data_IF_228763882063
#
_entry.id   IF_228763882063
#
_cell.length_a   1.000
_cell.length_b   1.000
_cell.length_c   1.000
_cell.angle_alpha   90.00
_cell.angle_beta   90.00
_cell.angle_gamma   90.00
#
_symmetry.space_group_name_H-M   'P 1'
#
loop_
_entity.id
_entity.type
_entity.pdbx_description
1 polymer ?
#
# COMPACT_ATOMS: atom_id res chain seq x y z
N UNK A 1 -71.28 -4.36 -36.03
CA UNK A 1 -70.40 -3.81 -34.83
C UNK A 1 -69.61 -4.67 -34.52
N UNK A 2 -68.28 -4.11 -34.42
CA UNK A 2 -66.87 -5.05 -34.84
C UNK A 2 -65.99 -4.67 -33.12
N UNK A 3 -65.39 -5.27 -32.28
CA UNK A 3 -64.36 -5.41 -31.73
C UNK A 3 -63.69 -6.52 -31.46
N UNK A 4 -62.51 -7.11 -32.41
CA UNK A 4 -61.35 -6.92 -32.20
C UNK A 4 -60.67 -8.24 -30.64
N UNK A 5 -60.63 -9.38 -31.05
CA UNK A 5 -60.11 -10.12 -30.15
C UNK A 5 -58.35 -9.88 -30.67
N UNK A 6 -57.90 -9.29 -29.89
CA UNK A 6 -55.98 -9.14 -29.82
C UNK A 6 -55.36 -10.41 -29.50
N UNK A 7 -55.42 -11.82 -30.45
CA UNK A 7 -54.16 -12.82 -29.49
C UNK A 7 -52.52 -12.19 -29.42
N UNK A 8 -52.28 -12.09 -28.16
CA UNK A 8 -51.03 -11.91 -28.12
C UNK A 8 -50.23 -13.15 -27.99
N UNK A 9 -49.51 -12.94 -29.20
CA UNK A 9 -48.92 -14.20 -29.64
C UNK A 9 -47.24 -13.74 -29.01
N UNK A 10 -47.15 -14.26 -28.11
CA UNK A 10 -45.83 -14.54 -27.42
C UNK A 10 -44.57 -14.85 -28.23
N UNK A 11 -43.86 -13.44 -28.33
CA UNK A 11 -42.44 -13.70 -29.45
C UNK A 11 -41.46 -14.88 -28.76
N UNK A 12 -41.67 -15.50 -29.05
CA UNK A 12 -40.76 -16.47 -28.41
C UNK A 12 -39.27 -15.95 -29.20
N UNK A 13 -38.52 -15.73 -27.85
CA UNK A 13 -36.84 -14.98 -28.45
C UNK A 13 -36.56 -16.13 -28.59
N UNK A 14 -35.86 -16.07 -29.73
CA UNK A 14 -34.45 -17.42 -30.28
C UNK A 14 -33.53 -16.88 -29.06
N UNK A 15 -33.35 -17.85 -28.36
CA UNK A 15 -31.81 -17.65 -27.49
C UNK A 15 -30.77 -17.29 -28.72
N UNK A 16 -30.09 -16.59 -28.45
CA UNK A 16 -28.11 -16.06 -28.86
C UNK A 16 -27.51 -16.81 -28.05
N UNK A 17 -26.63 -17.25 -29.18
CA UNK A 17 -25.16 -18.53 -28.47
C UNK A 17 -24.52 -17.97 -27.36
N UNK A 18 -24.87 -16.68 -26.96
CA UNK A 18 -24.29 -15.46 -26.30
C UNK A 18 -25.11 -15.89 -24.69
N UNK A 19 -26.12 -16.12 -24.81
CA UNK A 19 -27.62 -16.80 -23.80
C UNK A 19 -26.71 -18.03 -22.57
N UNK A 20 -26.06 -19.10 -23.66
CA UNK A 20 -25.18 -19.91 -23.50
C UNK A 20 -24.04 -20.31 -21.97
N UNK A 21 -23.77 -19.00 -22.19
CA UNK A 21 -22.36 -18.69 -21.34
C UNK A 21 -22.15 -17.43 -20.83
N UNK A 22 -23.31 -16.65 -20.79
CA UNK A 22 -23.15 -15.43 -19.84
C UNK A 22 -24.40 -16.02 -18.77
N UNK A 23 -24.48 -16.24 -17.72
CA UNK A 23 -25.40 -15.72 -16.66
C UNK A 23 -26.31 -15.01 -16.53
N UNK A 24 -27.70 -14.98 -16.48
CA UNK A 24 -28.11 -13.66 -16.35
C UNK A 24 -28.17 -12.96 -15.38
N UNK A 25 -27.97 -11.32 -15.48
CA UNK A 25 -27.56 -10.98 -14.57
C UNK A 25 -28.29 -11.36 -13.13
N UNK A 26 -29.03 -11.69 -13.15
CA UNK A 26 -29.90 -12.09 -12.26
C UNK A 26 -29.44 -13.19 -11.45
N UNK A 27 -28.97 -14.19 -12.04
CA UNK A 27 -27.71 -15.21 -11.33
C UNK A 27 -26.54 -14.55 -10.61
N UNK A 28 -25.78 -14.01 -11.71
CA UNK A 28 -24.52 -13.16 -11.43
C UNK A 28 -24.91 -12.30 -9.65
N UNK A 29 -26.09 -11.19 -9.71
CA UNK A 29 -26.60 -10.83 -8.89
C UNK A 29 -26.83 -11.66 -7.54
N UNK A 30 -27.29 -12.64 -7.49
CA UNK A 30 -27.44 -13.96 -6.59
C UNK A 30 -26.40 -14.69 -6.34
N UNK A 31 -25.07 -14.24 -6.99
CA UNK A 31 -23.78 -14.80 -7.05
C UNK A 31 -23.10 -13.97 -5.50
N UNK A 32 -23.30 -12.63 -6.37
CA UNK A 32 -22.49 -12.12 -5.31
C UNK A 32 -23.40 -11.11 -4.05
N UNK A 33 -24.80 -11.63 -3.94
CA UNK A 33 -25.70 -11.30 -2.82
C UNK A 33 -25.95 -12.38 -2.09
N UNK A 34 -25.74 -14.09 -2.70
CA UNK A 34 -26.61 -15.30 -1.89
C UNK A 34 -25.46 -15.38 -1.42
N UNK A 35 -24.10 -15.27 -1.44
CA UNK A 35 -23.17 -15.78 -0.24
C UNK A 35 -23.38 -15.59 0.85
N UNK A 36 -24.06 -16.55 2.18
CA UNK A 36 -24.30 -16.53 3.56
C UNK A 36 -22.95 -15.21 3.99
N UNK A 37 -23.31 -13.94 4.25
CA UNK A 37 -22.82 -13.47 4.66
C UNK A 37 -21.87 -13.68 5.73
N UNK A 38 -20.51 -14.17 5.75
CA UNK A 38 -20.04 -15.04 6.67
C UNK A 38 -19.69 -13.89 8.06
N UNK A 39 -20.37 -14.88 9.06
CA UNK A 39 -19.95 -13.78 10.71
C UNK A 39 -19.06 -12.99 11.01
N UNK A 40 -17.43 -13.72 10.16
CA UNK A 40 -16.40 -12.98 10.52
C UNK A 40 -16.59 -12.04 9.52
N UNK A 41 -16.86 -11.60 8.54
CA UNK A 41 -17.06 -10.04 7.69
C UNK A 41 -18.43 -9.09 8.78
N UNK A 42 -19.13 -9.23 9.16
CA UNK A 42 -19.81 -9.00 10.06
C UNK A 42 -18.91 -8.23 11.48
N UNK A 43 -18.22 -9.22 11.84
CA UNK A 43 -17.63 -9.04 13.08
C UNK A 43 -15.99 -8.10 12.74
N UNK A 44 -15.85 -7.60 11.26
CA UNK A 44 -14.88 -6.80 10.74
C UNK A 44 -15.64 -5.35 10.92
N UNK A 45 -16.75 -5.34 10.40
CA UNK A 45 -17.44 -3.79 10.62
C UNK A 45 -17.49 -3.04 11.98
N UNK A 46 -17.89 -3.41 12.94
CA UNK A 46 -17.74 -3.33 14.74
C UNK A 46 -15.96 -3.08 14.71
N UNK A 47 -14.95 -3.58 14.65
CA UNK A 47 -13.45 -3.84 14.45
C UNK A 47 -13.17 -2.34 13.77
N UNK A 48 -13.62 -2.38 12.54
CA UNK A 48 -13.52 -1.16 11.66
C UNK A 48 -13.75 0.10 12.58
N UNK A 49 -15.09 0.46 12.80
CA UNK A 49 -15.68 1.64 13.36
C UNK A 49 -15.30 1.90 14.54
N UNK A 50 -14.59 0.49 15.39
CA UNK A 50 -13.72 1.20 16.96
C UNK A 50 -12.42 1.66 16.66
N UNK A 51 -11.98 1.19 15.42
CA UNK A 51 -10.36 1.81 14.65
C UNK A 51 -10.47 3.06 14.51
N UNK A 52 -11.49 3.23 13.44
CA UNK A 52 -12.05 4.93 12.95
C UNK A 52 -12.55 5.60 13.90
N UNK A 53 -13.49 5.09 15.22
CA UNK A 53 -13.58 5.71 16.18
C UNK A 53 -12.79 6.33 17.24
N UNK A 54 -11.73 5.18 17.31
CA UNK A 54 -10.24 5.03 18.36
C UNK A 54 -9.08 6.35 17.74
N UNK A 55 -9.40 6.63 16.59
CA UNK A 55 -8.72 7.48 15.66
C UNK A 55 -8.47 8.91 15.49
N UNK A 56 -10.44 8.70 15.59
CA UNK A 56 -11.26 10.09 15.68
C UNK A 56 -11.02 10.85 17.17
N UNK A 57 -10.51 10.70 18.07
CA UNK A 57 -10.86 10.66 19.44
C UNK A 57 -9.34 10.96 19.17
N UNK A 58 -7.92 10.94 18.89
CA UNK A 58 -6.90 10.70 19.02
C UNK A 58 -6.52 12.49 18.45
N UNK A 59 -7.59 12.78 17.05
CA UNK A 59 -7.84 14.29 16.78
C UNK A 59 -8.20 15.33 17.94
N UNK A 60 -7.67 15.63 18.96
CA UNK A 60 -8.18 16.27 19.44
C UNK A 60 -7.22 18.09 19.77
N UNK A 61 -8.06 18.56 18.82
CA UNK A 61 -7.13 20.29 18.22
C UNK A 61 -6.02 20.53 19.49
N UNK A 62 -4.90 20.35 18.87
CA UNK A 62 -4.16 21.41 19.99
C UNK A 62 -5.07 22.98 19.51
N UNK A 63 -4.93 23.72 20.75
CA UNK A 63 -5.15 25.46 20.25
C UNK A 63 -3.57 25.79 20.38
N UNK A 64 -2.66 25.71 19.12
CA UNK A 64 -1.43 25.99 19.01
C UNK A 64 -1.48 27.34 18.38
N UNK A 65 -0.98 28.57 19.04
CA UNK A 65 -1.91 29.94 18.31
C UNK A 65 -0.72 29.72 17.13
N UNK A 66 -1.68 30.39 15.94
CA UNK A 66 -1.17 29.89 14.92
C UNK A 66 0.32 31.59 14.58
N UNK A 67 1.38 30.76 14.74
CA UNK A 67 2.64 31.31 14.09
C UNK A 67 3.24 31.07 13.03
N UNK A 68 3.44 32.17 12.08
CA UNK A 68 4.05 31.60 11.29
C UNK A 68 5.22 30.72 10.77
N UNK A 69 5.60 30.12 12.44
CA UNK A 69 6.71 28.89 12.14
C UNK A 69 5.75 27.97 11.92
N UNK A 70 4.81 27.86 12.93
CA UNK A 70 3.98 26.57 12.85
C UNK A 70 3.56 26.42 11.48
N UNK A 71 3.19 27.30 10.58
CA UNK A 71 2.33 27.58 9.47
C UNK A 71 3.30 26.56 8.51
N UNK A 72 4.45 27.10 8.37
CA UNK A 72 5.34 26.70 7.68
C UNK A 72 5.88 25.42 7.99
N UNK A 73 6.04 24.93 9.37
CA UNK A 73 5.97 23.44 9.50
C UNK A 73 5.47 22.28 8.98
N UNK A 74 3.82 23.22 8.92
CA UNK A 74 2.47 22.36 8.56
C UNK A 74 2.97 21.81 6.91
N UNK A 75 3.20 23.21 6.51
CA UNK A 75 3.35 23.13 4.89
C UNK A 75 4.25 22.60 4.14
N UNK A 76 5.45 22.36 4.75
CA UNK A 76 6.34 21.59 4.73
C UNK A 76 6.33 20.05 4.76
N UNK A 77 5.59 19.48 6.32
CA UNK A 77 5.31 18.40 6.09
C UNK A 77 3.92 17.56 5.15
N UNK A 78 3.26 18.52 4.41
CA UNK A 78 2.03 17.98 4.18
C UNK A 78 3.32 18.26 2.41
N UNK A 79 3.72 19.02 2.24
CA UNK A 79 4.41 18.50 0.98
C UNK A 79 5.25 17.79 0.86
N UNK A 80 6.11 17.30 1.84
CA UNK A 80 7.18 15.89 1.52
C UNK A 80 6.11 14.30 1.93
N UNK A 81 4.93 14.87 2.37
CA UNK A 81 3.90 13.70 2.55
C UNK A 81 3.42 13.53 1.32
N UNK A 82 2.85 14.59 0.38
CA UNK A 82 2.46 14.57 -0.81
C UNK A 82 3.51 13.87 -1.90
N UNK A 83 4.60 14.18 -1.65
CA UNK A 83 6.11 13.58 -2.19
C UNK A 83 6.05 12.31 -1.86
N UNK A 84 6.25 11.78 -0.73
CA UNK A 84 6.12 10.41 0.08
C UNK A 84 5.21 9.37 -0.70
N UNK A 85 3.78 10.50 -0.95
CA UNK A 85 2.53 9.62 -1.71
C UNK A 85 3.11 8.78 -2.89
N UNK A 86 3.85 10.34 -3.79
CA UNK A 86 3.85 9.66 -5.00
C UNK A 86 5.12 8.71 -5.43
N UNK A 87 5.98 8.71 -4.50
CA UNK A 87 7.59 7.95 -4.11
C UNK A 87 6.34 6.14 -3.89
N UNK A 88 5.48 6.16 -3.33
CA UNK A 88 4.96 5.11 -2.59
C UNK A 88 4.26 4.53 -4.12
N UNK A 89 3.59 5.58 -5.29
CA UNK A 89 3.17 4.86 -6.10
C UNK A 89 3.82 4.70 -7.12
N UNK A 90 5.67 5.09 -6.81
CA UNK A 90 6.34 4.45 -8.01
C UNK A 90 6.96 2.86 -7.75
N UNK A 91 6.56 2.74 -6.69
CA UNK A 91 6.65 0.94 -5.90
C UNK A 91 5.90 0.26 -7.32
N UNK A 92 4.29 0.91 -6.98
CA UNK A 92 3.07 0.27 -7.96
C UNK A 92 3.57 0.40 -9.04
N UNK A 93 4.14 1.25 -9.81
CA UNK A 93 4.59 1.73 -10.93
C UNK A 93 5.44 0.49 -11.58
N UNK A 94 6.71 0.01 -11.31
CA UNK A 94 7.55 -0.83 -10.87
C UNK A 94 6.87 -2.38 -10.72
N UNK A 95 5.90 -2.46 -9.98
CA UNK A 95 5.65 -3.88 -9.95
C UNK A 95 4.41 -4.21 -11.36
N UNK A 96 4.09 -2.96 -12.04
CA UNK A 96 3.00 -3.11 -13.28
C UNK A 96 4.07 -3.42 -14.90
N UNK A 97 5.41 -2.22 -14.98
CA UNK A 97 6.36 -2.64 -15.45
C UNK A 97 6.94 -4.24 -15.35
N UNK A 98 7.16 -4.34 -14.33
CA UNK A 98 7.74 -5.82 -14.37
C UNK A 98 6.85 -6.72 -14.51
N UNK A 99 5.36 -6.66 -14.65
CA UNK A 99 4.45 -7.65 -14.82
C UNK A 99 4.34 -7.62 -16.78
N UNK A 100 4.46 -6.19 -16.74
CA UNK A 100 4.54 -6.24 -18.41
C UNK A 100 5.35 -7.16 -19.42
N UNK A 101 6.86 -6.87 -18.76
CA UNK A 101 7.55 -7.74 -19.32
C UNK A 101 7.47 -9.31 -19.28
N UNK A 102 6.56 -9.65 -17.94
CA UNK A 102 6.72 -10.79 -18.01
C UNK A 102 5.75 -11.97 -18.75
N UNK A 103 5.84 -13.19 -18.91
CA UNK A 103 4.43 -14.15 -19.52
C UNK A 103 3.66 -14.09 -18.42
N UNK A 104 2.54 -13.83 -19.37
CA UNK A 104 1.55 -13.60 -18.85
C UNK A 104 0.67 -14.69 -17.80
N UNK A 105 1.18 -16.05 -17.68
CA UNK A 105 1.27 -17.11 -16.84
C UNK A 105 1.41 -17.33 -15.36
N UNK A 106 2.85 -15.98 -15.12
CA UNK A 106 3.23 -15.68 -13.97
C UNK A 106 2.90 -13.81 -13.61
N UNK A 107 1.74 -13.68 -14.35
CA UNK A 107 1.89 -12.20 -13.99
C UNK A 107 1.37 -12.25 -12.36
N UNK A 108 0.63 -12.54 -11.91
CA UNK A 108 0.12 -12.71 -10.58
C UNK A 108 0.96 -13.09 -9.46
N UNK A 109 1.74 -14.10 -9.79
CA UNK A 109 3.07 -14.42 -8.81
C UNK A 109 4.24 -13.37 -8.67
N UNK A 110 4.46 -11.80 -9.81
CA UNK A 110 4.96 -11.34 -9.36
C UNK A 110 4.10 -9.94 -9.27
N UNK A 111 3.07 -9.95 -9.35
CA UNK A 111 2.07 -8.67 -8.57
C UNK A 111 2.60 -8.98 -7.25
N UNK A 112 2.20 -10.29 -6.72
CA UNK A 112 2.47 -10.46 -5.33
C UNK A 112 3.87 -10.30 -4.63
N UNK A 113 4.56 -11.11 -5.63
CA UNK A 113 5.92 -10.45 -4.67
C UNK A 113 6.85 -8.98 -4.66
N UNK A 114 6.34 -7.88 -5.84
CA UNK A 114 6.36 -6.71 -5.74
C UNK A 114 5.45 -6.18 -4.46
N UNK A 115 4.30 -6.57 -4.09
CA UNK A 115 3.11 -6.10 -2.94
C UNK A 115 4.14 -6.91 -2.21
N UNK A 116 4.25 -7.77 -1.42
CA UNK A 116 5.10 -8.65 -0.29
C UNK A 116 6.28 -7.77 -0.15
N UNK A 117 6.68 -7.90 -1.46
CA UNK A 117 8.43 -6.96 -0.87
C UNK A 117 8.20 -5.91 -0.46
N UNK A 118 7.58 -4.61 -1.26
CA UNK A 118 7.00 -3.85 -0.52
C UNK A 118 7.31 -3.58 0.77
N UNK A 119 5.69 -4.20 1.70
CA UNK A 119 5.38 -4.48 3.28
C UNK A 119 7.07 -4.83 3.77
N UNK A 120 7.31 -5.88 3.01
CA UNK A 120 8.65 -6.68 4.06
C UNK A 120 9.40 -5.03 4.05
N UNK A 121 9.79 -4.23 2.95
CA UNK A 121 10.47 -3.25 2.79
C UNK A 121 10.46 -2.27 4.18
N UNK A 122 9.56 -1.58 3.96
CA UNK A 122 8.74 -1.05 5.09
C UNK A 122 9.03 -1.57 6.41
N UNK A 123 8.71 -2.51 6.82
CA UNK A 123 8.94 -3.21 8.30
C UNK A 123 10.35 -3.46 8.67
N UNK A 124 10.86 -3.83 7.69
CA UNK A 124 12.35 -4.14 7.93
C UNK A 124 13.51 -2.47 8.23
N UNK A 125 12.78 -2.01 7.42
CA UNK A 125 13.55 -0.19 7.30
C UNK A 125 13.09 0.57 8.81
N UNK A 126 11.88 0.40 9.04
CA UNK A 126 11.21 0.28 10.30
C UNK A 126 11.72 -0.08 11.55
N UNK A 127 11.71 -1.46 11.37
CA UNK A 127 12.63 -2.21 12.73
C UNK A 127 14.18 -1.46 12.95
N UNK A 128 14.78 -2.00 12.01
CA UNK A 128 16.26 -1.15 11.75
C UNK A 128 16.97 -0.09 11.34
N UNK A 129 16.29 -0.58 9.97
CA UNK A 129 16.75 0.24 8.74
C UNK A 129 16.74 1.90 9.14
N UNK A 130 15.75 2.37 9.79
CA UNK A 130 15.80 4.14 10.15
C UNK A 130 16.87 4.29 10.90
N UNK A 131 16.90 3.74 12.04
CA UNK A 131 17.88 3.97 13.31
C UNK A 131 19.11 3.37 12.41
N UNK A 132 19.81 3.03 11.52
CA UNK A 132 20.87 2.75 11.23
C UNK A 132 21.25 4.09 10.09
N UNK A 133 20.35 4.40 9.28
CA UNK A 133 21.11 5.56 8.44
C UNK A 133 20.67 6.57 9.15
N UNK A 134 20.07 7.10 10.16
CA UNK A 134 20.00 8.74 10.57
C UNK A 134 20.10 8.43 11.55
N UNK A 135 20.60 7.89 12.75
CA UNK A 135 20.93 8.15 14.39
C UNK A 135 22.78 8.23 14.33
N UNK A 136 22.90 8.97 15.09
CA UNK A 136 24.39 8.94 15.37
C UNK A 136 25.53 8.35 15.90
N UNK A 137 26.03 8.05 15.15
CA UNK A 137 27.30 6.91 15.94
C UNK A 137 28.71 7.20 15.37
N UNK A 138 28.83 6.36 14.18
CA UNK A 138 30.12 6.62 13.59
C UNK A 138 29.85 6.76 11.95
N UNK A 139 30.90 7.66 11.21
CA UNK A 139 30.46 7.94 9.89
C UNK A 139 30.37 7.04 8.67
N UNK A 140 30.59 5.47 9.32
CA UNK A 140 29.60 4.92 8.08
C UNK A 140 28.40 3.94 8.17
N UNK A 141 27.98 4.42 9.77
CA UNK A 141 26.75 3.52 10.04
C UNK A 141 26.24 3.62 11.25
N UNK A 142 24.68 4.41 11.34
CA UNK A 142 24.19 4.72 12.65
C UNK A 142 23.85 3.72 13.60
N UNK A 143 23.92 4.16 14.85
CA UNK A 143 23.55 3.05 16.00
C UNK A 143 22.31 3.27 16.93
N UNK A 144 21.36 2.78 16.73
CA UNK A 144 20.00 3.06 17.84
C UNK A 144 19.12 3.27 17.31
N UNK A 145 17.83 3.78 17.74
CA UNK A 145 16.53 3.94 17.71
C UNK A 145 16.10 3.26 16.81
N UNK A 146 16.30 1.53 17.41
CA UNK A 146 15.59 0.56 16.42
C UNK A 146 14.11 0.60 16.75
N UNK A 147 12.99 -0.07 15.84
CA UNK A 147 11.49 0.48 15.76
C UNK A 147 11.15 1.77 16.48
N UNK A 148 12.12 2.80 15.83
CA UNK A 148 11.53 4.11 16.29
C UNK A 148 11.14 4.50 17.75
N UNK A 149 12.11 3.56 18.94
CA UNK A 149 11.94 3.73 19.85
C UNK A 149 12.90 5.05 19.86
N UNK A 150 11.93 5.60 21.03
CA UNK A 150 12.28 6.94 21.50
C UNK A 150 12.19 8.13 20.76
N UNK A 151 11.46 8.34 19.68
CA UNK A 151 10.42 9.44 18.82
C UNK A 151 9.19 9.13 19.18
N UNK A 152 8.44 10.74 19.20
CA UNK A 152 7.69 10.77 19.32
C UNK A 152 6.77 11.76 18.12
N UNK A 153 5.90 11.51 17.66
CA UNK A 153 4.81 12.27 15.93
C UNK A 153 5.24 13.69 16.27
N UNK A 154 5.53 14.25 16.83
CA UNK A 154 5.51 15.61 17.27
C UNK A 154 7.34 16.09 16.92
N UNK A 155 7.96 14.81 17.69
CA UNK A 155 9.59 14.94 17.61
C UNK A 155 10.12 15.61 16.06
N UNK A 156 11.12 16.90 16.24
CA UNK A 156 11.63 17.45 14.81
C UNK A 156 12.62 16.54 14.74
N UNK A 157 12.80 16.04 13.59
CA UNK A 157 14.01 14.99 13.01
C UNK A 157 15.23 15.94 11.99
N UNK A 158 14.52 16.45 10.99
CA UNK A 158 15.40 16.70 9.41
C UNK A 158 14.87 18.50 9.74
N UNK A 159 14.94 19.37 10.06
CA UNK A 159 14.43 21.04 9.95
C UNK A 159 13.14 20.78 10.81
N UNK A 160 11.80 21.42 9.72
CA UNK A 160 10.79 21.48 10.35
C UNK A 160 9.67 20.46 10.00
N UNK A 161 10.52 18.80 9.59
CA UNK A 161 10.22 18.01 9.22
C UNK A 161 9.94 16.69 10.37
N UNK A 162 8.40 16.58 10.48
CA UNK A 162 8.25 15.62 12.15
C UNK A 162 8.31 13.94 11.71
N UNK A 163 8.99 13.53 12.94
CA UNK A 163 9.82 12.15 12.54
C UNK A 163 8.93 10.79 11.79
N UNK A 164 7.83 10.82 12.14
CA UNK A 164 6.77 9.93 11.15
C UNK A 164 6.29 10.51 9.38
N UNK A 165 6.70 11.63 9.29
CA UNK A 165 6.41 11.88 7.59
C UNK A 165 7.82 11.84 7.50
N UNK A 166 8.51 11.91 7.69
CA UNK A 166 10.20 11.81 7.68
C UNK A 166 10.41 10.25 6.99
N UNK A 167 10.12 9.59 8.38
CA UNK A 167 10.09 8.27 7.93
C UNK A 167 9.45 7.67 6.90
N UNK A 168 8.46 7.75 6.58
CA UNK A 168 7.46 7.73 5.93
C UNK A 168 8.14 7.98 4.38
N UNK A 169 8.76 8.78 4.18
CA UNK A 169 9.55 9.83 2.61
C UNK A 169 10.64 8.74 2.81
N UNK A 170 11.47 8.29 3.49
CA UNK A 170 12.43 7.54 3.45
C UNK A 170 12.33 5.82 3.49
N UNK A 171 11.32 5.53 3.64
CA UNK A 171 10.71 3.98 3.42
C UNK A 171 9.88 4.29 2.29
N UNK A 172 9.84 4.85 1.68
CA UNK A 172 9.27 4.52 0.93
C UNK A 172 10.54 4.75 -0.54
N UNK A 173 11.67 5.48 -0.48
CA UNK A 173 12.73 5.24 -1.36
C UNK A 173 13.47 3.64 -0.83
N UNK A 174 13.45 3.35 0.81
CA UNK A 174 13.89 2.16 0.56
C UNK A 174 13.32 1.23 -0.04
N UNK A 175 11.84 1.36 -0.01
CA UNK A 175 11.16 0.42 -0.83
C UNK A 175 11.34 -0.14 -2.58
N UNK A 176 11.30 1.56 -2.99
CA UNK A 176 12.18 1.52 -4.43
C UNK A 176 13.05 0.77 -4.51
N UNK A 177 14.30 1.21 -3.64
CA UNK A 177 15.47 -0.07 -3.96
C UNK A 177 15.27 -1.11 -4.07
N UNK A 178 14.73 -1.75 -3.03
CA UNK A 178 14.15 -3.19 -3.41
C UNK A 178 13.24 -4.02 -4.71
N UNK A 179 12.34 -3.17 -5.12
CA UNK A 179 11.68 -3.26 -6.01
C UNK A 179 12.46 -2.86 -7.89
N UNK A 180 13.33 -2.35 -7.54
CA UNK A 180 13.63 -1.82 -8.70
C UNK A 180 15.32 -3.23 -8.85
N UNK A 181 15.65 -3.89 -7.75
CA UNK A 181 16.35 -5.14 -7.95
C UNK A 181 15.24 -6.60 -8.25
N UNK A 182 13.96 -6.30 -8.02
CA UNK A 182 12.88 -7.67 -8.28
C UNK A 182 12.53 -7.71 -9.45
N UNK A 183 12.38 -6.38 -10.26
CA UNK A 183 12.65 -6.41 -11.71
C UNK A 183 13.98 -6.81 -12.52
N UNK A 184 14.98 -6.71 -12.13
CA UNK A 184 16.61 -6.96 -12.86
C UNK A 184 16.40 -8.84 -12.94
N UNK A 185 16.17 -9.45 -11.48
CA UNK A 185 15.86 -10.82 -11.61
C UNK A 185 14.76 -11.79 -11.72
N UNK A 186 13.50 -10.56 -12.47
CA UNK A 186 12.28 -11.40 -12.88
C UNK A 186 12.16 -12.03 -13.69
N UNK A 187 11.07 -13.68 -13.18
CA UNK A 187 11.33 -14.85 -13.32
C UNK A 187 12.56 -16.06 -13.09
N UNK A 188 13.58 -15.28 -12.83
CA UNK A 188 14.54 -16.35 -12.66
C UNK A 188 14.80 -16.85 -11.19
N UNK A 189 14.00 -16.54 -10.10
CA UNK A 189 14.77 -16.48 -8.61
C UNK A 189 13.50 -17.07 -7.93
N UNK A 190 13.65 -17.89 -7.00
CA UNK A 190 12.67 -18.01 -6.18
C UNK A 190 12.21 -17.00 -5.35
N UNK A 191 10.56 -17.43 -5.07
CA UNK A 191 10.20 -16.07 -3.75
C UNK A 191 11.16 -16.24 -2.50
N UNK A 192 10.90 -17.10 -1.77
CA UNK A 192 11.97 -17.15 0.11
C UNK A 192 13.22 -16.36 -0.60
N UNK A 193 14.30 -16.68 -1.64
CA UNK A 193 15.19 -16.12 -1.82
C UNK A 193 15.39 -14.50 -1.71
N UNK A 194 14.28 -14.06 -2.65
CA UNK A 194 13.97 -12.60 -3.11
C UNK A 194 13.63 -11.84 -1.40
N UNK A 195 13.18 -12.66 -0.72
CA UNK A 195 12.55 -12.06 -0.07
C UNK A 195 12.97 -11.87 0.96
N UNK A 196 14.57 -13.01 1.50
CA UNK A 196 15.68 -12.74 2.36
C UNK A 196 16.47 -11.36 2.04
N UNK A 197 16.81 -11.63 0.69
CA UNK A 197 17.68 -10.23 -0.07
C UNK A 197 17.22 -9.15 -0.26
N UNK A 198 15.57 -8.92 -0.05
CA UNK A 198 15.15 -7.56 0.14
C UNK A 198 15.04 -7.09 1.64
N UNK A 199 14.75 -8.20 2.84
CA UNK A 199 14.82 -7.34 3.73
C UNK A 199 16.22 -7.41 4.05
N UNK A 200 17.40 -8.07 3.76
CA UNK A 200 18.51 -7.67 4.53
C UNK A 200 19.23 -6.41 3.20
N UNK A 201 18.68 -6.04 2.06
CA UNK A 201 19.14 -4.98 1.64
C UNK A 201 18.48 -3.76 2.09
N UNK A 202 17.09 -3.87 2.64
CA UNK A 202 16.55 -2.65 3.39
C UNK A 202 16.88 -2.26 4.53
N UNK A 203 17.12 -3.54 5.67
CA UNK A 203 17.61 -3.35 6.98
C UNK A 203 18.86 -2.96 7.10
N UNK A 204 19.83 -3.28 6.65
CA UNK A 204 21.61 -3.15 6.26
C UNK A 204 22.28 -2.59 5.23
N UNK A 205 21.90 -2.78 3.95
CA UNK A 205 22.51 -2.23 3.08
C UNK A 205 22.37 -0.80 2.42
N UNK A 206 21.08 -1.01 2.24
CA UNK A 206 20.69 0.83 2.18
C UNK A 206 20.92 1.49 3.03
N UNK A 207 20.60 1.49 4.59
CA UNK A 207 20.81 2.39 5.39
C UNK A 207 22.38 2.57 5.74
N UNK A 208 23.32 1.59 5.45
CA UNK A 208 24.85 2.21 5.51
C UNK A 208 25.19 2.52 4.13
N UNK A 209 24.38 2.29 3.27
CA UNK A 209 24.74 3.52 1.80
C UNK A 209 24.22 4.88 2.16
N UNK A 210 23.15 4.82 3.00
CA UNK A 210 22.46 6.52 2.87
C UNK A 210 23.00 6.95 4.26
N UNK A 211 23.51 6.39 4.77
CA UNK A 211 24.49 7.44 5.88
C UNK A 211 25.67 7.85 5.34
N UNK A 212 26.04 7.83 5.09
CA UNK A 212 27.75 8.12 4.00
C UNK A 212 27.05 9.29 3.42
#
# INVERSE_FOLDING_TARGET
MSSLNFSRKARRRKSSVWDTYAPPFDQMAKRFFGRSFSWAWLACIPLALVIVATWNTAAHAQEDAITAENVQVVLDNIWVLVAAVLVIFMNAGFGMLETGFCRQKNAVNILSKNLIVFALATLSFWAIGFGLMFNEANPFFGMGNFFLSGLTAEDPYAGNLTAPVFFLFQAAFAGTAATIVSGAVAERIKFVDFVIFSILLTAISYPITGHW
#
